data_IF_431836301944
#
_entry.id   IF_431836301944
#
_cell.length_a   1.000
_cell.length_b   1.000
_cell.length_c   1.000
_cell.angle_alpha   90.00
_cell.angle_beta   90.00
_cell.angle_gamma   90.00
#
_symmetry.space_group_name_H-M   'P 1'
#
loop_
_entity.id
_entity.type
_entity.pdbx_description
1 polymer ?
#
# COMPACT_ATOMS: atom_id res chain seq x y z
N UNK A 1 2.42 10.24 -14.60
CA UNK A 1 3.52 8.75 -14.73
C UNK A 1 2.93 8.54 -16.43
N UNK A 2 3.34 7.79 -16.89
CA UNK A 2 3.31 6.83 -17.99
C UNK A 2 1.98 6.52 -17.75
N UNK A 3 1.23 6.30 -19.36
CA UNK A 3 -0.49 5.38 -18.69
C UNK A 3 -0.01 4.15 -18.70
N UNK A 4 0.58 3.54 -19.17
CA UNK A 4 1.30 2.03 -19.31
C UNK A 4 1.53 1.59 -17.57
N UNK A 5 2.35 2.60 -17.30
CA UNK A 5 2.70 2.29 -15.52
C UNK A 5 1.60 2.38 -14.73
N UNK A 6 0.54 3.24 -15.38
CA UNK A 6 -0.71 3.82 -14.44
C UNK A 6 -1.42 2.45 -14.76
N UNK A 7 -1.64 2.16 -15.51
CA UNK A 7 -2.72 1.01 -16.61
C UNK A 7 -1.75 -0.45 -15.52
N UNK A 8 -0.08 -0.57 -14.97
CA UNK A 8 -0.09 -1.91 -14.64
C UNK A 8 -0.10 -1.56 -13.31
N UNK A 9 -0.30 -0.32 -12.42
CA UNK A 9 -0.28 -0.08 -11.18
C UNK A 9 -2.06 -0.90 -10.66
N UNK A 10 -2.94 -0.53 -11.65
CA UNK A 10 -4.32 -0.46 -11.54
C UNK A 10 -4.34 -2.32 -11.64
N UNK A 11 -3.46 -2.63 -12.03
CA UNK A 11 -3.75 -4.73 -11.92
C UNK A 11 -2.95 -5.02 -10.66
N UNK A 12 -1.77 -4.48 -10.22
CA UNK A 12 -0.99 -5.07 -9.16
C UNK A 12 -1.40 -4.47 -7.68
N UNK A 13 -2.08 -3.33 -7.73
CA UNK A 13 -2.45 -2.96 -6.23
C UNK A 13 -3.73 -3.64 -5.68
N UNK A 14 -4.79 -4.18 -6.41
CA UNK A 14 -6.20 -4.87 -6.12
C UNK A 14 -5.17 -6.16 -5.32
N UNK A 15 -4.27 -7.34 -5.94
CA UNK A 15 -3.14 -8.23 -6.14
C UNK A 15 -2.90 -7.71 -4.17
N UNK A 16 -2.37 -7.08 -4.38
CA UNK A 16 -1.28 -6.37 -2.98
C UNK A 16 -2.64 -6.29 -2.17
N UNK A 17 -3.29 -5.57 -2.43
CA UNK A 17 -4.54 -5.78 -1.33
C UNK A 17 -5.40 -6.69 -0.43
N UNK A 18 -5.19 -7.64 -1.94
CA UNK A 18 -5.49 -9.04 -1.42
C UNK A 18 -4.76 -9.86 -0.41
N UNK A 19 -3.70 -9.67 -0.48
CA UNK A 19 -2.43 -10.49 0.20
C UNK A 19 -2.43 -10.00 1.65
N UNK A 20 -2.70 -8.44 1.48
CA UNK A 20 -2.87 -8.13 2.84
C UNK A 20 -4.37 -8.43 3.68
N UNK A 21 -5.04 -8.81 2.71
CA UNK A 21 -6.44 -8.94 3.38
C UNK A 21 -6.59 -10.51 4.41
N UNK A 22 -5.51 -11.41 4.29
CA UNK A 22 -6.10 -12.38 5.10
C UNK A 22 -4.49 -12.12 6.39
N UNK A 23 -4.09 -11.53 6.97
CA UNK A 23 -3.50 -11.72 8.43
C UNK A 23 -3.23 -12.71 8.87
N UNK A 24 -3.08 -13.72 8.07
CA UNK A 24 -2.38 -15.47 8.93
C UNK A 24 -1.83 -14.77 10.01
N UNK A 25 -1.80 -15.30 11.20
CA UNK A 25 -1.46 -15.28 12.56
C UNK A 25 -0.38 -15.04 12.60
N UNK A 26 0.70 -14.94 11.65
CA UNK A 26 1.94 -14.65 11.60
C UNK A 26 2.17 -13.04 11.47
N UNK A 27 2.30 -12.48 12.84
CA UNK A 27 2.44 -11.27 13.31
C UNK A 27 3.64 -11.13 12.70
N UNK A 28 3.74 -9.85 11.52
CA UNK A 28 5.01 -9.07 11.09
C UNK A 28 5.66 -9.36 12.30
N UNK A 29 7.04 -8.90 12.48
CA UNK A 29 8.37 -8.73 13.44
C UNK A 29 7.90 -6.67 13.94
N UNK A 30 7.20 -5.99 12.66
CA UNK A 30 6.74 -5.03 13.20
C UNK A 30 5.88 -4.68 14.20
N UNK A 31 4.52 -5.74 13.86
CA UNK A 31 3.63 -5.72 15.03
C UNK A 31 3.95 -5.70 16.60
N UNK A 32 5.05 -6.42 16.74
CA UNK A 32 5.82 -7.25 17.93
C UNK A 32 6.34 -5.84 18.36
N UNK A 33 6.94 -4.90 17.63
CA UNK A 33 7.99 -3.93 18.49
C UNK A 33 7.28 -2.66 18.39
N UNK A 34 5.74 -2.33 17.76
CA UNK A 34 5.05 -1.21 17.72
C UNK A 34 4.17 -1.56 18.91
N UNK A 35 3.99 -0.32 19.73
CA UNK A 35 2.64 -0.88 20.72
C UNK A 35 1.90 0.34 20.33
N UNK A 36 0.60 -0.40 19.88
CA UNK A 36 -0.26 0.68 19.59
C UNK A 36 -1.84 0.48 19.71
N UNK A 37 -2.39 1.11 20.31
CA UNK A 37 -3.75 0.69 20.78
C UNK A 37 -5.02 0.80 19.81
N UNK A 38 -4.62 0.91 18.56
CA UNK A 38 -5.58 0.35 17.51
C UNK A 38 -4.97 -0.65 16.54
N UNK A 39 -5.15 -1.94 16.80
CA UNK A 39 -4.36 -2.56 15.61
C UNK A 39 -5.01 -2.41 13.88
N UNK A 40 -6.02 -2.11 14.23
CA UNK A 40 -6.82 -1.64 12.92
C UNK A 40 -6.05 -0.54 12.13
N UNK A 41 -5.74 0.46 13.22
CA UNK A 41 -5.21 1.85 12.36
C UNK A 41 -3.61 1.50 11.92
N UNK A 42 -2.32 0.35 12.75
CA UNK A 42 -1.16 -0.03 12.62
C UNK A 42 -1.57 -0.70 11.17
N UNK A 43 -2.31 -1.78 10.76
CA UNK A 43 -2.46 -2.58 9.60
C UNK A 43 -3.26 -2.10 8.83
N UNK A 44 -3.85 -0.88 8.98
CA UNK A 44 -4.18 0.00 7.77
C UNK A 44 -2.97 1.02 7.23
N UNK A 45 -2.21 1.57 8.00
CA UNK A 45 -1.17 2.37 7.57
C UNK A 45 0.04 1.73 7.04
N UNK A 46 0.05 0.28 7.86
CA UNK A 46 1.22 -0.71 7.00
C UNK A 46 0.87 -1.15 5.63
N UNK A 47 0.19 -1.54 5.66
CA UNK A 47 -0.44 -1.98 4.00
C UNK A 47 -0.35 -0.66 3.04
N UNK A 48 -0.31 0.35 3.45
CA UNK A 48 -0.31 1.70 2.48
C UNK A 48 0.76 1.77 2.43
N UNK A 49 1.66 1.75 3.67
CA UNK A 49 3.28 1.91 3.05
C UNK A 49 4.27 1.01 2.22
N UNK A 50 3.49 -0.54 2.04
CA UNK A 50 4.29 -1.09 1.43
C UNK A 50 3.58 -1.02 0.30
N UNK A 51 2.21 -0.57 -0.31
CA UNK A 51 1.94 -0.62 -1.92
C UNK A 51 2.53 0.81 -1.98
N UNK A 52 2.83 1.71 -1.32
CA UNK A 52 3.41 3.13 -1.87
C UNK A 52 5.12 2.68 -1.75
N UNK A 53 5.42 2.24 -1.00
CA UNK A 53 6.88 1.65 -1.17
C UNK A 53 7.26 0.79 -2.63
N UNK A 54 6.57 -0.18 -3.26
CA UNK A 54 6.38 -0.79 -4.10
C UNK A 54 6.17 -0.09 -5.34
N UNK A 55 5.37 0.89 -5.29
CA UNK A 55 5.06 2.01 -6.42
C UNK A 55 6.64 2.61 -6.40
N UNK A 56 6.85 3.30 -5.74
CA UNK A 56 8.37 4.20 -5.77
C UNK A 56 9.27 3.20 -5.62
N UNK A 57 9.70 1.98 -5.66
CA UNK A 57 10.27 0.88 -6.46
C UNK A 57 10.25 0.64 -7.68
N UNK A 58 9.17 0.45 -8.17
CA UNK A 58 8.85 -0.10 -9.48
C UNK A 58 8.84 1.69 -10.50
N UNK A 59 8.32 2.68 -9.62
CA UNK A 59 8.99 4.17 -10.64
C UNK A 59 10.12 3.83 -10.89
N UNK A 60 11.15 3.69 -9.64
CA UNK A 60 12.65 4.13 -9.74
C UNK A 60 13.28 3.23 -10.66
N UNK A 61 12.88 1.39 -10.85
CA UNK A 61 13.23 1.02 -12.09
C UNK A 61 13.10 1.51 -13.34
N UNK A 62 11.73 1.49 -13.20
CA UNK A 62 11.24 1.83 -14.60
C UNK A 62 11.93 3.34 -15.37
N UNK A 63 11.49 3.96 -14.44
CA UNK A 63 12.41 5.48 -14.96
C UNK A 63 13.64 6.39 -14.64
N UNK A 64 14.56 4.94 -14.18
CA UNK A 64 15.71 5.44 -13.39
C UNK A 64 16.17 6.51 -12.63
N UNK A 65 15.01 6.99 -11.31
CA UNK A 65 15.04 8.22 -11.26
C UNK A 65 14.26 8.07 -9.74
N UNK A 66 14.58 9.17 -8.78
CA UNK A 66 13.25 9.14 -7.41
C UNK A 66 12.15 9.68 -8.30
N UNK A 67 11.03 9.50 -7.63
CA UNK A 67 9.80 10.29 -8.38
C UNK A 67 10.28 12.14 -7.71
N UNK A 68 9.63 12.88 -8.51
CA UNK A 68 9.38 14.08 -7.99
C UNK A 68 8.00 14.27 -7.27
N UNK A 69 7.93 15.50 -5.88
CA UNK A 69 7.31 15.79 -5.40
C UNK A 69 5.77 15.93 -6.02
N UNK A 70 5.48 16.26 -7.21
CA UNK A 70 4.21 15.55 -7.49
C UNK A 70 3.71 14.39 -8.23
N UNK A 71 5.01 13.91 -8.67
CA UNK A 71 4.71 12.28 -9.02
C UNK A 71 4.33 11.44 -7.41
N UNK A 72 5.04 12.06 -6.27
CA UNK A 72 4.48 11.50 -5.40
C UNK A 72 3.40 11.71 -4.95
N UNK A 73 3.10 12.85 -4.97
CA UNK A 73 1.63 13.40 -4.62
C UNK A 73 0.24 12.41 -5.72
N UNK A 74 0.95 12.57 -6.81
CA UNK A 74 -0.06 11.35 -7.66
C UNK A 74 0.17 10.08 -7.72
N UNK A 75 1.21 9.24 -7.24
CA UNK A 75 1.21 7.93 -6.05
C UNK A 75 0.18 8.01 -5.13
N UNK A 76 0.28 8.77 -4.41
CA UNK A 76 -0.27 9.04 -2.81
C UNK A 76 -2.11 9.02 -3.51
N UNK A 77 -1.94 9.50 -4.48
CA UNK A 77 -3.95 9.81 -4.94
C UNK A 77 -4.20 8.37 -5.84
N UNK A 78 -3.60 8.17 -6.47
CA UNK A 78 -4.00 6.29 -6.76
C UNK A 78 -4.29 5.24 -5.60
N UNK A 79 -3.28 5.44 -4.48
CA UNK A 79 -3.18 4.97 -3.27
C UNK A 79 -4.69 5.18 -2.40
N UNK A 80 -5.00 6.36 -2.35
CA UNK A 80 -6.48 6.79 -2.04
C UNK A 80 -7.73 6.15 -2.40
N UNK A 81 -7.32 5.84 -3.81
CA UNK A 81 -8.78 5.24 -4.35
C UNK A 81 -9.09 3.31 -4.25
N UNK A 82 -8.11 3.13 -3.64
CA UNK A 82 -8.33 1.67 -3.17
C UNK A 82 -8.19 1.48 -1.68
N UNK A 83 -8.61 3.17 -0.89
CA UNK A 83 -8.61 2.55 0.53
C UNK A 83 -9.83 2.37 1.05
N UNK A 84 -11.01 2.76 0.28
CA UNK A 84 -11.70 1.44 0.60
C UNK A 84 -11.85 -0.26 1.03
N UNK A 85 -10.73 -0.25 -0.30
CA UNK A 85 -10.84 -1.82 -0.15
C UNK A 85 -9.78 -2.61 0.48
N UNK A 86 -8.73 -1.64 0.95
CA UNK A 86 -8.00 -1.79 2.23
C UNK A 86 -9.02 -1.87 3.08
N UNK A 87 -9.39 -0.86 3.48
CA UNK A 87 -10.59 -0.68 4.88
C UNK A 87 -11.13 -1.84 4.95
N UNK A 88 -11.84 -2.36 4.15
CA UNK A 88 -12.61 -3.85 4.29
C UNK A 88 -11.95 -4.80 4.63
N UNK A 89 -11.08 -4.87 4.00
CA UNK A 89 -9.83 -6.00 4.18
C UNK A 89 -9.93 -6.11 6.16
N UNK A 90 -9.66 -5.51 6.88
CA UNK A 90 -9.33 -4.92 8.11
C UNK A 90 -10.67 -4.86 8.94
N UNK A 91 -11.92 -4.97 8.11
CA UNK A 91 -13.52 -4.85 9.09
C UNK A 91 -13.87 -5.88 10.30
N UNK A 92 -12.64 -6.67 10.15
CA UNK A 92 -13.41 -7.89 10.76
C UNK A 92 -12.35 -7.40 12.30
N UNK A 93 -11.43 -6.84 12.35
CA UNK A 93 -10.58 -6.53 13.46
C UNK A 93 -10.99 -5.12 14.36
N UNK A 94 -12.27 -4.67 13.54
CA UNK A 94 -12.43 -3.51 14.27
C UNK A 94 -13.82 -3.77 15.75
#
# INVERSE_FOLDING_TARGET
>A
MSKEFLDGLATEIPKMVEAFSNPTTEQTESRKKWNYDHAFDFLYGETIGWIEGYIIRSFIETYKREPSTSELAEISSVIVLYSDQIRKNFRKIR
#
